data_IF_302018524635
#
_entry.id   IF_302018524635
#
_cell.length_a   1.000
_cell.length_b   1.000
_cell.length_c   1.000
_cell.angle_alpha   90.00
_cell.angle_beta   90.00
_cell.angle_gamma   90.00
#
_symmetry.space_group_name_H-M   'P 1'
#
loop_
_entity.id
_entity.type
_entity.pdbx_description
1 polymer ?
#
# COMPACT_ATOMS: atom_id res chain seq x y z
N UNK A 1 7.74 27.94 -6.99
CA UNK A 1 6.18 27.10 -6.37
C UNK A 1 6.80 25.70 -7.11
N UNK A 2 6.90 24.73 -6.54
CA UNK A 2 7.36 23.37 -6.79
C UNK A 2 6.78 22.54 -6.13
N UNK A 3 5.19 21.80 -6.49
CA UNK A 3 4.66 21.02 -5.75
C UNK A 3 3.66 20.30 -6.84
N UNK A 4 4.21 20.03 -7.57
CA UNK A 4 4.01 18.76 -8.50
C UNK A 4 3.57 17.41 -7.98
N UNK A 5 3.44 17.29 -6.33
CA UNK A 5 3.00 16.32 -5.68
C UNK A 5 2.23 14.77 -6.76
N UNK A 6 3.05 13.67 -7.15
CA UNK A 6 2.48 12.90 -8.01
C UNK A 6 1.07 12.27 -7.32
N UNK A 7 0.37 12.69 -7.36
CA UNK A 7 -1.06 12.28 -6.51
C UNK A 7 -1.58 10.76 -7.52
N UNK A 8 -0.86 10.25 -8.36
CA UNK A 8 -1.80 9.78 -9.50
C UNK A 8 -1.80 7.85 -9.49
N UNK A 9 -1.11 8.12 -8.36
CA UNK A 9 -0.96 6.01 -8.16
C UNK A 9 -1.80 5.16 -6.62
N UNK A 10 -2.88 6.24 -6.24
CA UNK A 10 -3.56 5.32 -5.19
C UNK A 10 -4.56 5.31 -5.94
N UNK A 11 -5.35 3.97 -5.36
CA UNK A 11 -6.46 3.36 -5.27
C UNK A 11 -7.10 4.07 -3.96
N UNK A 12 -8.61 4.00 -3.58
CA UNK A 12 -9.20 4.19 -3.03
C UNK A 12 -10.79 3.64 -2.67
N UNK A 13 -11.43 3.32 -1.90
CA UNK A 13 -12.09 2.65 -1.42
C UNK A 13 -13.03 2.85 -0.43
N UNK A 14 -14.26 3.82 0.18
CA UNK A 14 -14.94 4.18 0.87
C UNK A 14 -15.71 3.31 1.55
N UNK A 15 -16.13 3.48 2.75
CA UNK A 15 -16.57 2.25 3.86
C UNK A 15 -15.98 1.09 4.43
N UNK A 16 -16.52 -0.24 4.91
CA UNK A 16 -15.75 -1.11 5.37
C UNK A 16 -14.87 -1.35 4.62
N UNK A 17 -13.39 -1.92 5.35
CA UNK A 17 -12.17 -2.60 4.76
C UNK A 17 -12.32 -3.68 4.19
N UNK A 18 -11.98 -4.06 3.04
CA UNK A 18 -12.23 -5.51 2.30
C UNK A 18 -11.42 -6.27 3.41
N UNK A 19 -11.53 -7.79 3.33
CA UNK A 19 -10.88 -8.50 3.91
C UNK A 19 -9.43 -9.21 3.52
N UNK A 20 -8.80 -9.52 4.23
CA UNK A 20 -7.28 -9.18 3.68
C UNK A 20 -7.20 -10.28 3.00
N UNK A 21 -7.56 -11.61 3.17
CA UNK A 21 -8.01 -12.42 1.91
C UNK A 21 -8.00 -11.84 0.36
N UNK A 22 -9.11 -11.01 0.70
CA UNK A 22 -9.73 -10.20 -0.91
C UNK A 22 -8.27 -9.05 -1.32
N UNK A 23 -7.78 -8.61 -0.61
CA UNK A 23 -6.38 -7.76 0.10
C UNK A 23 -5.31 -8.85 -0.84
N UNK A 24 -4.94 -9.93 -0.20
CA UNK A 24 -3.85 -10.78 -0.80
C UNK A 24 -4.20 -11.51 -2.25
N UNK A 25 -5.45 -11.40 -2.40
CA UNK A 25 -6.30 -12.33 -3.72
C UNK A 25 -6.44 -11.09 -4.68
N UNK A 26 -6.20 -9.45 -4.58
CA UNK A 26 -5.98 -8.63 -5.27
C UNK A 26 -4.03 -8.41 -5.65
N UNK A 27 -3.32 -8.59 -4.78
CA UNK A 27 -2.08 -8.71 -4.89
C UNK A 27 -1.66 -9.75 -5.76
N UNK A 28 -1.80 -10.73 -5.35
CA UNK A 28 -1.45 -12.16 -6.49
C UNK A 28 -2.20 -12.27 -8.13
N UNK A 29 -3.09 -11.15 -8.34
CA UNK A 29 -3.46 -10.72 -9.28
C UNK A 29 -2.80 -9.63 -10.13
N UNK A 30 -2.29 -8.84 -9.24
CA UNK A 30 -1.95 -7.38 -9.71
C UNK A 30 -0.14 -8.21 -10.14
N UNK A 31 0.24 -9.27 -9.50
CA UNK A 31 1.64 -9.18 -9.09
C UNK A 31 1.71 -10.02 -10.29
N UNK A 32 0.76 -11.62 -10.77
CA UNK A 32 0.77 -12.14 -11.79
C UNK A 32 0.82 -11.10 -12.98
N UNK A 33 -0.05 -10.15 -13.26
CA UNK A 33 -0.27 -9.45 -14.56
C UNK A 33 0.93 -8.27 -14.79
N UNK A 34 1.80 -8.18 -13.67
CA UNK A 34 2.88 -7.31 -13.51
C UNK A 34 3.96 -7.72 -14.45
N UNK A 35 4.13 -8.92 -13.96
CA UNK A 35 5.29 -10.05 -14.48
C UNK A 35 5.14 -10.49 -15.90
N UNK A 36 3.90 -11.32 -15.97
CA UNK A 36 3.54 -11.61 -17.36
C UNK A 36 4.26 -9.99 -18.37
N UNK A 37 3.66 -8.54 -18.11
CA UNK A 37 3.87 -7.97 -18.46
C UNK A 37 5.37 -7.59 -19.15
N UNK A 38 6.09 -8.18 -17.88
CA UNK A 38 7.23 -7.40 -17.78
C UNK A 38 8.23 -8.73 -18.95
N UNK A 39 7.92 -9.70 -18.87
CA UNK A 39 7.94 -10.92 -19.91
C UNK A 39 8.11 -10.69 -21.19
N UNK A 40 7.44 -9.53 -21.74
CA UNK A 40 7.38 -9.23 -22.91
C UNK A 40 7.89 -7.84 -23.44
N UNK A 41 8.83 -7.65 -22.19
CA UNK A 41 9.93 -6.24 -22.44
C UNK A 41 10.84 -7.14 -23.17
N UNK A 42 11.24 -8.42 -22.94
CA UNK A 42 12.91 -9.07 -22.96
C UNK A 42 13.55 -8.73 -21.73
N UNK A 43 14.26 -7.26 -21.64
CA UNK A 43 14.97 -6.47 -20.98
C UNK A 43 13.64 -5.25 -20.18
N UNK A 44 13.78 -5.08 -18.61
CA UNK A 44 13.52 -4.44 -18.30
C UNK A 44 13.46 -3.07 -18.74
N UNK A 45 12.63 -1.99 -19.15
CA UNK A 45 13.00 -0.35 -19.65
C UNK A 45 13.95 0.34 -19.14
N UNK A 46 14.82 0.14 -19.24
CA UNK A 46 16.02 1.18 -18.58
C UNK A 46 16.89 0.22 -17.79
N UNK A 47 17.12 -1.20 -18.15
CA UNK A 47 17.86 -2.05 -17.24
C UNK A 47 17.52 -2.31 -15.67
N UNK A 48 16.46 -1.70 -15.25
CA UNK A 48 16.35 -1.54 -13.89
C UNK A 48 15.66 -2.82 -13.33
N UNK A 49 15.93 -3.65 -11.85
CA UNK A 49 14.58 -4.97 -11.32
C UNK A 49 13.07 -3.78 -11.21
N UNK A 50 12.26 -3.91 -11.85
CA UNK A 50 11.16 -4.66 -11.45
C UNK A 50 10.11 -4.90 -10.85
N UNK A 51 9.58 -4.42 -9.48
CA UNK A 51 8.74 -5.13 -8.40
C UNK A 51 7.67 -4.16 -8.36
N UNK A 52 6.71 -5.34 -7.74
CA UNK A 52 5.36 -5.42 -7.09
C UNK A 52 5.28 -5.03 -5.75
N UNK A 53 4.92 -3.37 -5.19
CA UNK A 53 4.63 -3.45 -3.67
C UNK A 53 3.18 -3.00 -3.16
N UNK A 54 2.33 -3.28 -2.40
CA UNK A 54 0.98 -3.05 -2.41
C UNK A 54 1.03 -2.81 -1.15
N UNK A 55 0.77 -1.21 -0.81
CA UNK A 55 0.40 -0.65 0.57
C UNK A 55 -1.24 -0.46 1.03
N UNK A 56 -1.21 -0.86 1.69
CA UNK A 56 -2.68 -0.68 2.47
C UNK A 56 -3.23 -0.27 3.65
N UNK A 57 -3.98 0.96 3.63
CA UNK A 57 -4.04 1.66 5.03
C UNK A 57 -5.20 1.89 4.92
N UNK A 58 -5.72 1.89 5.65
CA UNK A 58 -7.35 2.58 6.83
C UNK A 58 -7.29 3.92 7.38
N UNK A 59 -8.34 4.58 7.40
CA UNK A 59 -8.59 5.48 8.13
C UNK A 59 -10.10 6.76 7.53
N UNK A 60 -9.93 7.89 8.55
CA UNK A 60 -10.86 8.91 7.79
C UNK A 60 -10.14 9.85 6.78
N UNK A 61 -10.77 9.96 5.43
CA UNK A 61 -10.16 10.77 4.82
C UNK A 61 -11.56 11.87 4.06
N UNK A 62 -11.36 13.03 3.45
CA UNK A 62 -11.87 13.88 2.75
C UNK A 62 -11.69 13.50 1.71
N UNK A 63 -13.20 13.47 0.40
CA UNK A 63 -12.66 13.93 -1.19
C UNK A 63 -13.29 15.01 -1.21
N UNK A 64 -12.35 15.56 -2.36
CA UNK A 64 -12.86 16.84 -2.97
C UNK A 64 -12.99 16.83 -4.53
N UNK A 65 -13.66 17.31 -5.51
CA UNK A 65 -13.19 17.49 -6.99
C UNK A 65 -13.35 18.77 -7.15
N UNK A 66 -12.07 19.13 -8.01
CA UNK A 66 -11.32 20.25 -8.20
C UNK A 66 -11.33 20.35 -9.81
N UNK A 67 -12.37 21.21 -10.34
CA UNK A 67 -12.15 21.22 -11.70
C UNK A 67 -12.01 19.48 -12.68
N UNK A 68 -13.18 18.74 -12.51
CA UNK A 68 -12.77 17.40 -12.56
C UNK A 68 -11.67 16.53 -12.30
N UNK A 69 -10.87 16.51 -11.37
CA UNK A 69 -10.37 15.81 -10.49
C UNK A 69 -10.09 15.83 -9.54
N UNK A 70 -10.22 13.85 -8.86
CA UNK A 70 -10.36 14.00 -7.62
C UNK A 70 -9.11 14.15 -6.60
N UNK A 71 -9.35 14.83 -5.35
CA UNK A 71 -8.16 14.76 -4.51
C UNK A 71 -8.68 14.04 -2.89
N UNK A 72 -7.53 13.40 -2.43
CA UNK A 72 -7.64 13.01 -1.09
C UNK A 72 -7.53 13.70 -0.29
N UNK A 73 -7.85 14.14 0.91
CA UNK A 73 -7.27 14.88 2.21
C UNK A 73 -7.55 14.39 3.41
N UNK A 74 -6.52 14.43 4.55
CA UNK A 74 -6.61 13.76 6.16
C UNK A 74 -5.15 12.96 6.09
N UNK A 75 -4.97 12.89 7.60
CA UNK A 75 -3.60 12.32 7.83
C UNK A 75 -3.76 10.18 7.30
N UNK A 76 -4.43 9.59 6.92
CA UNK A 76 -4.71 8.28 6.58
C UNK A 76 -3.63 8.39 4.97
N UNK A 77 -3.75 9.29 4.27
CA UNK A 77 -3.92 10.11 2.99
C UNK A 77 -1.98 10.31 3.01
N UNK A 78 -1.59 10.65 3.94
CA UNK A 78 -0.25 11.05 4.46
C UNK A 78 0.58 10.23 4.64
N UNK A 79 0.16 9.45 5.77
CA UNK A 79 0.28 7.54 6.35
C UNK A 79 0.39 6.87 5.51
N UNK A 80 -0.27 6.63 4.04
CA UNK A 80 -0.26 5.88 3.25
C UNK A 80 1.11 5.87 1.91
N UNK A 81 0.95 7.58 2.35
CA UNK A 81 2.14 8.34 1.54
C UNK A 81 3.66 7.92 2.01
N UNK A 82 3.51 8.18 3.50
CA UNK A 82 4.73 8.06 4.03
C UNK A 82 5.07 6.34 3.91
N UNK A 83 4.32 5.81 4.07
CA UNK A 83 4.17 4.07 4.10
C UNK A 83 5.27 3.17 2.75
N UNK A 84 4.70 4.02 1.84
CA UNK A 84 4.98 4.07 0.37
C UNK A 84 6.84 3.87 0.37
N UNK A 85 7.30 5.09 1.53
CA UNK A 85 8.91 4.92 2.03
C UNK A 85 9.24 4.10 2.99
N UNK A 86 8.83 2.89 3.31
CA UNK A 86 9.12 2.18 4.58
C UNK A 86 10.39 1.99 4.20
N UNK A 87 10.98 0.88 5.41
CA UNK A 87 12.05 0.12 5.24
C UNK A 87 12.25 -0.90 4.80
N UNK A 88 11.14 -1.51 4.50
CA UNK A 88 11.37 -2.92 3.97
C UNK A 88 12.35 -3.27 2.96
N UNK A 89 13.05 -4.55 2.88
CA UNK A 89 14.11 -4.89 1.79
C UNK A 89 13.78 -5.90 1.56
N UNK A 90 12.55 -5.87 0.62
CA UNK A 90 12.38 -6.49 -0.26
C UNK A 90 11.58 -5.47 -1.37
N UNK A 91 11.73 -6.38 -2.75
CA UNK A 91 10.87 -5.47 -3.91
C UNK A 91 9.76 -6.12 -3.94
N UNK A 92 9.02 -7.33 -3.49
CA UNK A 92 7.55 -7.78 -4.01
C UNK A 92 6.99 -8.47 -2.41
N UNK A 93 6.23 -7.33 -2.11
CA UNK A 93 5.22 -7.79 -1.02
C UNK A 93 3.93 -6.96 -0.44
N UNK A 94 2.95 -7.15 0.37
CA UNK A 94 2.18 -6.74 0.58
C UNK A 94 2.07 -6.04 1.63
N UNK A 95 2.25 -5.08 2.01
CA UNK A 95 2.33 -4.17 3.60
C UNK A 95 0.14 -3.37 3.81
N UNK A 96 0.46 -3.89 5.11
CA UNK A 96 -1.46 -3.35 5.58
C UNK A 96 -0.78 -2.52 7.77
N UNK A 97 -1.32 -1.59 7.24
CA UNK A 97 -1.11 -0.77 8.86
C UNK A 97 -1.70 -1.53 9.75
N UNK A 98 -1.39 -1.35 11.11
CA UNK A 98 -2.28 -0.64 12.41
C UNK A 98 -3.52 -0.74 12.48
N UNK A 99 -3.72 0.07 11.58
CA UNK A 99 -5.05 0.74 11.84
C UNK A 99 -6.08 0.46 10.75
N UNK A 100 -5.81 -0.65 9.43
CA UNK A 100 -5.78 -1.46 8.25
C UNK A 100 -6.49 -3.02 9.36
N UNK A 101 -5.63 -3.31 10.19
CA UNK A 101 -6.15 -4.59 11.48
C UNK A 101 -6.90 -4.16 12.19
N UNK A 102 -6.75 -2.88 12.62
CA UNK A 102 -7.95 -3.19 13.83
C UNK A 102 -8.97 -2.63 13.00
N UNK A 103 -9.37 -1.95 11.91
CA UNK A 103 -10.62 -1.98 11.12
C UNK A 103 -11.25 -2.73 10.63
N UNK A 104 -10.39 -4.90 10.55
CA UNK A 104 -11.33 -5.68 10.31
C UNK A 104 -11.50 -6.79 11.59
N UNK A 105 -10.71 -6.22 12.71
CA UNK A 105 -11.12 -6.97 14.05
C UNK A 105 -9.71 -8.45 13.95
N UNK A 106 -8.91 -7.89 12.95
CA UNK A 106 -7.48 -9.12 12.87
C UNK A 106 -6.72 -9.42 14.55
N UNK A 107 -6.77 -10.92 13.93
CA UNK A 107 -5.73 -10.71 15.59
C UNK A 107 -4.50 -10.35 15.50
N UNK A 108 -3.79 -9.40 16.26
CA UNK A 108 -3.50 -8.97 16.92
C UNK A 108 -1.85 -9.63 17.28
N UNK A 109 -2.03 -11.15 17.18
CA UNK A 109 -1.16 -12.50 17.58
C UNK A 109 -1.40 -13.43 16.05
N UNK A 110 -0.67 -14.30 15.87
CA UNK A 110 -1.22 -15.26 15.14
C UNK A 110 0.10 -16.09 13.82
N UNK A 111 -0.28 -17.46 14.63
CA UNK A 111 0.52 -18.00 12.84
C UNK A 111 0.15 -17.41 11.94
N UNK A 112 1.23 -17.04 11.12
CA UNK A 112 0.59 -16.61 9.49
C UNK A 112 0.10 -15.06 9.21
N UNK A 113 0.53 -14.44 10.46
CA UNK A 113 0.63 -12.58 10.24
C UNK A 113 1.58 -12.24 10.23
N UNK A 114 2.61 -12.41 10.53
CA UNK A 114 4.30 -12.14 10.09
C UNK A 114 4.53 -11.20 11.56
N UNK A 115 5.67 -10.33 12.02
CA UNK A 115 5.88 -9.76 13.07
C UNK A 115 5.16 -8.12 13.30
N UNK A 116 5.28 -7.25 14.03
CA UNK A 116 4.78 -6.08 13.96
C UNK A 116 5.91 -5.45 13.53
N UNK A 117 5.80 -4.42 12.73
CA UNK A 117 7.31 -3.44 12.04
C UNK A 117 6.38 -2.03 12.86
N UNK A 118 7.32 -1.54 13.34
CA UNK A 118 7.06 -0.11 13.60
C UNK A 118 7.79 1.08 12.84
N UNK A 119 7.63 1.81 12.38
CA UNK A 119 8.66 2.81 12.14
C UNK A 119 8.38 4.53 12.25
N UNK A 120 9.16 5.03 12.73
CA UNK A 120 8.99 6.37 12.81
C UNK A 120 9.15 7.56 11.94
N UNK A 121 8.13 8.19 11.48
CA UNK A 121 8.05 9.48 10.36
C UNK A 121 8.01 10.89 11.07
N UNK A 122 7.96 11.51 10.37
CA UNK A 122 7.95 13.35 10.73
C UNK A 122 6.39 13.36 11.62
N UNK A 123 5.24 12.10 11.22
CA UNK A 123 3.51 12.61 11.32
C UNK A 123 3.74 11.70 12.86
N UNK A 124 4.75 10.89 13.05
CA UNK A 124 4.44 10.12 14.71
C UNK A 124 4.73 8.69 13.89
N UNK A 125 4.73 7.50 15.42
CA UNK A 125 4.85 5.58 14.38
C UNK A 125 3.74 5.77 13.47
N UNK A 126 4.19 4.88 12.73
CA UNK A 126 3.31 4.35 12.12
C UNK A 126 4.04 2.36 11.91
N UNK A 127 2.55 1.64 12.48
CA UNK A 127 2.76 0.24 12.91
C UNK A 127 2.23 -0.46 11.79
N UNK A 128 3.08 -1.59 11.01
CA UNK A 128 2.42 -1.87 10.37
C UNK A 128 2.54 -3.77 10.32
N UNK A 129 2.19 -4.42 9.02
CA UNK A 129 2.43 -5.96 8.90
C UNK A 129 3.08 -5.73 7.17
N UNK A 130 3.98 -6.83 7.08
CA UNK A 130 4.14 -7.14 5.10
C UNK A 130 4.54 -8.61 4.95
N UNK A 131 3.91 -8.91 4.13
CA UNK A 131 3.74 -10.25 3.57
C UNK A 131 4.62 -10.34 2.55
N UNK A 132 5.71 -11.38 2.34
CA UNK A 132 6.33 -11.91 0.91
C UNK A 132 5.81 -13.13 0.08
N UNK A 133 5.53 -13.78 0.91
CA UNK A 133 4.69 -14.88 0.99
C UNK A 133 3.72 -15.54 0.40
N UNK A 134 2.58 -14.27 -0.18
CA UNK A 134 1.25 -14.12 -0.72
C UNK A 134 0.74 -13.61 -1.96
#
# INVERSE_FOLDING_TARGET
MKLREMQYNTFYKQGKAPELKELTRHFQLMSARFYERLKGFGEAPGGCDLSVKMIVHYGSFSVYKINGFTKLYGTPVIEAHRLLKNSVNAGHYLLVSQSYLDSVDAPSEGIGYGAISCEQYDIGNISYRYFTDV
#
